data_IF_431435699266
#
_entry.id   IF_431435699266
#
_cell.length_a   1.000
_cell.length_b   1.000
_cell.length_c   1.000
_cell.angle_alpha   90.00
_cell.angle_beta   90.00
_cell.angle_gamma   90.00
#
_symmetry.space_group_name_H-M   'P 1'
#
loop_
_entity.id
_entity.type
_entity.pdbx_description
1 polymer ?
#
# COMPACT_ATOMS: atom_id res chain seq x y z
N UNK A 1 34.09 42.39 39.59
CA UNK A 1 34.24 41.41 38.50
C UNK A 1 34.12 39.87 39.33
N UNK A 2 33.09 38.84 39.26
CA UNK A 2 32.70 38.65 37.91
C UNK A 2 31.08 38.55 37.37
N UNK A 3 30.86 38.57 36.52
CA UNK A 3 29.41 38.59 35.74
C UNK A 3 28.82 36.99 35.94
N UNK A 4 27.42 36.78 36.76
CA UNK A 4 26.98 35.50 36.19
C UNK A 4 26.51 35.15 35.04
N UNK A 5 27.09 34.01 34.10
CA UNK A 5 26.69 33.62 33.05
C UNK A 5 25.73 32.56 33.21
N UNK A 6 24.42 32.37 32.96
CA UNK A 6 23.42 32.01 32.73
C UNK A 6 23.28 30.97 31.29
N UNK A 7 23.98 29.82 31.50
CA UNK A 7 23.82 28.92 30.22
C UNK A 7 22.38 28.08 30.23
N UNK A 8 21.55 29.06 29.18
CA UNK A 8 20.59 28.88 28.66
C UNK A 8 20.95 27.70 27.61
N UNK A 9 20.63 26.51 28.20
CA UNK A 9 20.57 25.07 27.28
C UNK A 9 19.14 24.93 26.29
N UNK A 10 20.03 25.54 24.87
CA UNK A 10 18.40 25.22 23.92
C UNK A 10 18.41 24.14 23.31
N UNK A 11 16.96 23.80 23.84
CA UNK A 11 16.89 22.06 23.71
C UNK A 11 16.43 22.54 22.28
N UNK A 12 17.07 22.34 21.17
CA UNK A 12 17.12 22.33 19.70
C UNK A 12 16.14 20.51 19.31
N UNK A 13 14.84 20.77 19.57
CA UNK A 13 13.93 19.47 19.27
C UNK A 13 13.71 19.22 17.88
N UNK A 14 15.02 18.31 17.69
CA UNK A 14 14.79 18.13 15.88
C UNK A 14 13.61 17.63 15.70
N UNK A 15 12.63 18.24 14.95
CA UNK A 15 11.66 17.72 14.34
C UNK A 15 12.13 16.88 13.22
N UNK A 16 12.23 15.61 13.45
CA UNK A 16 12.20 14.46 12.44
C UNK A 16 10.71 15.02 11.62
N UNK A 17 10.85 15.65 10.35
CA UNK A 17 9.51 15.59 9.14
C UNK A 17 9.51 14.15 9.22
N UNK A 18 8.30 13.94 9.52
CA UNK A 18 8.14 12.58 9.02
C UNK A 18 7.26 12.55 7.39
N UNK A 19 8.09 12.59 6.57
CA UNK A 19 7.85 12.54 5.01
C UNK A 19 6.99 11.25 4.53
N UNK A 20 5.57 11.68 4.67
CA UNK A 20 4.88 10.47 4.32
C UNK A 20 5.10 10.32 2.42
N UNK A 21 5.46 9.13 1.88
CA UNK A 21 5.91 8.91 0.66
C UNK A 21 4.53 8.35 0.18
N UNK A 22 4.55 8.24 -1.42
CA UNK A 22 3.39 7.74 -2.18
C UNK A 22 3.48 6.99 -2.46
N UNK A 23 2.82 5.89 -2.14
CA UNK A 23 2.46 4.23 -1.62
C UNK A 23 1.53 3.79 -2.66
N UNK A 24 2.18 3.65 -4.16
CA UNK A 24 1.00 2.80 -4.79
C UNK A 24 0.91 1.88 -5.35
N UNK A 25 -0.13 0.98 -5.13
CA UNK A 25 -0.58 -0.49 -5.32
C UNK A 25 -1.19 -1.10 -6.72
N UNK A 26 -1.00 -1.58 -7.35
CA UNK A 26 -1.37 -1.69 -8.48
C UNK A 26 -2.24 -3.60 -8.28
N UNK A 27 -3.54 -3.99 -8.33
CA UNK A 27 -4.29 -4.92 -7.69
C UNK A 27 -4.33 -5.34 -9.59
N UNK A 28 -4.15 -6.57 -9.55
CA UNK A 28 -4.96 -7.46 -10.58
C UNK A 28 -5.91 -8.59 -10.40
N UNK A 29 -6.88 -9.20 -10.94
CA UNK A 29 -7.77 -10.27 -10.29
C UNK A 29 -8.26 -11.24 -11.53
N UNK A 30 -8.18 -12.26 -10.58
CA UNK A 30 -8.72 -13.89 -12.19
C UNK A 30 -10.15 -13.60 -12.05
N UNK A 31 -11.04 -14.21 -12.22
CA UNK A 31 -12.43 -14.20 -11.87
C UNK A 31 -12.23 -16.00 -12.38
N UNK A 32 -13.52 -16.13 -11.40
CA UNK A 32 -14.20 -17.52 -11.84
C UNK A 32 -14.86 -17.43 -13.39
N UNK A 33 -14.67 -18.77 -13.44
CA UNK A 33 -15.17 -18.86 -14.77
C UNK A 33 -16.66 -18.38 -14.46
N UNK A 34 -17.27 -17.90 -15.76
CA UNK A 34 -18.61 -16.77 -16.38
C UNK A 34 -19.29 -16.18 -14.59
N UNK A 35 -17.70 -15.72 -14.16
CA UNK A 35 -18.41 -14.46 -13.28
C UNK A 35 -17.24 -12.97 -13.82
N UNK A 36 -17.29 -13.72 -14.73
CA UNK A 36 -15.76 -12.27 -15.58
C UNK A 36 -16.46 -10.64 -15.20
N UNK A 37 -17.62 -10.32 -15.73
CA UNK A 37 -18.60 -9.36 -15.49
C UNK A 37 -18.63 -9.15 -14.19
N UNK A 38 -19.11 -9.55 -13.45
CA UNK A 38 -19.54 -9.50 -11.77
C UNK A 38 -18.28 -9.47 -11.30
N UNK A 39 -16.90 -9.76 -11.88
CA UNK A 39 -15.61 -9.82 -10.84
C UNK A 39 -15.73 -8.41 -10.97
N UNK A 40 -15.39 -7.94 -12.44
CA UNK A 40 -15.00 -6.52 -12.37
C UNK A 40 -15.99 -5.68 -12.15
N UNK A 41 -17.07 -5.28 -12.18
CA UNK A 41 -18.47 -4.51 -12.04
C UNK A 41 -18.04 -3.54 -11.09
N UNK A 42 -17.31 -3.49 -9.79
CA UNK A 42 -16.94 -2.66 -9.21
C UNK A 42 -15.83 -1.66 -9.44
N UNK A 43 -15.28 -2.24 -10.30
CA UNK A 43 -13.82 -1.70 -10.82
C UNK A 43 -14.14 -1.08 -11.99
N UNK A 44 -15.66 -0.46 -12.36
CA UNK A 44 -16.00 -0.57 -13.46
C UNK A 44 -15.35 -1.16 -14.33
N UNK A 45 -15.35 -2.18 -14.71
CA UNK A 45 -14.93 -2.97 -15.85
C UNK A 45 -13.14 -3.15 -16.04
N UNK A 46 -12.40 -2.45 -15.34
CA UNK A 46 -11.16 -2.63 -15.39
C UNK A 46 -10.12 -3.46 -14.69
N UNK A 47 -9.64 -3.71 -15.21
CA UNK A 47 -8.24 -4.82 -14.51
C UNK A 47 -6.91 -4.78 -15.57
N UNK A 48 -5.86 -4.29 -15.13
CA UNK A 48 -5.27 -4.40 -13.47
C UNK A 48 -6.35 -2.81 -12.78
N UNK A 49 -6.43 -2.91 -11.52
CA UNK A 49 -6.64 -1.44 -10.98
C UNK A 49 -5.12 -0.51 -9.79
N UNK A 50 -5.23 0.83 -10.45
CA UNK A 50 -3.87 1.32 -9.06
C UNK A 50 -4.40 2.04 -7.66
N UNK A 51 -4.53 1.90 -6.81
CA UNK A 51 -5.06 2.76 -5.57
C UNK A 51 -3.87 3.31 -5.48
N UNK A 52 -3.44 4.32 -5.01
CA UNK A 52 -2.84 4.85 -4.16
C UNK A 52 -2.83 5.87 -3.12
N UNK A 53 -1.73 6.07 -1.45
CA UNK A 53 -1.98 6.98 -0.56
C UNK A 53 -0.50 6.96 0.04
N UNK A 54 -0.75 7.77 0.88
CA UNK A 54 0.10 8.46 1.27
C UNK A 54 0.42 7.57 2.58
N UNK A 55 1.87 6.99 2.50
CA UNK A 55 2.38 6.00 3.95
C UNK A 55 3.79 6.82 4.41
N UNK A 56 4.10 6.45 5.54
CA UNK A 56 5.00 6.98 6.35
C UNK A 56 6.50 6.14 5.80
N UNK A 57 6.14 5.02 5.24
CA UNK A 57 7.62 4.06 5.06
C UNK A 57 7.27 2.88 4.07
N UNK A 58 8.59 2.58 3.19
CA UNK A 58 8.29 1.60 2.09
C UNK A 58 7.25 -0.05 2.77
N UNK A 59 7.79 0.08 4.30
CA UNK A 59 7.98 -1.11 5.28
C UNK A 59 5.73 -1.45 5.29
N UNK A 60 5.77 0.05 5.53
CA UNK A 60 4.10 0.28 5.49
C UNK A 60 3.40 -0.05 4.13
N UNK A 61 3.77 0.46 3.32
CA UNK A 61 3.45 0.24 1.61
C UNK A 61 3.30 -1.35 1.55
N UNK A 62 4.77 -2.10 1.06
CA UNK A 62 4.17 -3.42 1.50
C UNK A 62 3.55 -4.10 2.44
N UNK A 63 3.36 -3.81 3.67
CA UNK A 63 2.00 -4.36 4.59
C UNK A 63 0.85 -3.72 3.99
N UNK A 64 0.15 -3.26 3.26
CA UNK A 64 -0.56 -2.76 2.78
C UNK A 64 -0.92 -3.38 1.52
N UNK A 65 0.38 -3.90 0.34
CA UNK A 65 0.43 -4.23 -0.82
C UNK A 65 -0.29 -6.25 -0.12
N UNK A 66 0.39 -6.26 0.95
CA UNK A 66 -0.18 -7.94 1.49
C UNK A 66 -1.49 -8.00 1.95
N UNK A 67 -1.94 -7.22 2.59
CA UNK A 67 -3.26 -6.77 2.97
C UNK A 67 -3.98 -6.93 2.33
N UNK A 68 -3.88 -6.05 1.34
CA UNK A 68 -5.04 -6.12 -0.23
C UNK A 68 -4.77 -6.82 -1.03
N UNK A 69 -4.14 -8.00 -0.83
CA UNK A 69 -3.54 -9.10 -2.14
C UNK A 69 -4.72 -10.17 -1.29
N UNK A 70 -4.81 -10.36 0.03
CA UNK A 70 -5.43 -10.93 0.69
C UNK A 70 -7.34 -11.11 0.82
N UNK A 71 -7.60 -9.64 0.67
CA UNK A 71 -9.28 -9.18 0.11
C UNK A 71 -9.20 -9.44 -0.87
N UNK A 72 -9.57 -11.04 -1.04
CA UNK A 72 -10.45 -11.79 -2.19
C UNK A 72 -11.90 -11.80 -1.93
N UNK A 73 -12.50 -11.83 -3.01
CA UNK A 73 -14.05 -12.07 -3.20
C UNK A 73 -14.43 -13.38 -3.59
N UNK A 74 -14.82 -14.64 -2.36
CA UNK A 74 -14.92 -15.75 -2.57
C UNK A 74 -16.25 -16.05 -3.44
N UNK A 75 -15.52 -17.01 -4.31
CA UNK A 75 -16.80 -17.56 -5.45
C UNK A 75 -17.31 -16.55 -6.72
N UNK A 76 -16.06 -15.20 -6.75
CA UNK A 76 -16.14 -14.80 -7.80
C UNK A 76 -14.68 -14.45 -8.71
N UNK A 77 -13.86 -14.75 -7.39
CA UNK A 77 -12.53 -14.51 -7.90
C UNK A 77 -11.61 -15.75 -7.97
N UNK A 78 -10.88 -16.38 -8.57
CA UNK A 78 -9.50 -17.42 -8.04
C UNK A 78 -8.65 -16.85 -7.49
N UNK A 79 -8.35 -15.57 -8.24
CA UNK A 79 -6.43 -14.71 -7.85
C UNK A 79 -6.83 -13.71 -7.53
N UNK A 80 -6.03 -13.30 -6.58
CA UNK A 80 -5.64 -11.50 -6.84
C UNK A 80 -4.41 -11.79 -6.43
N UNK A 81 -3.96 -10.55 -7.31
CA UNK A 81 -2.09 -10.55 -7.10
C UNK A 81 -1.81 -8.38 -7.09
N UNK A 82 -0.98 -7.98 -6.26
CA UNK A 82 -0.72 -6.87 -5.65
C UNK A 82 0.53 -6.64 -5.80
N UNK A 83 0.98 -5.48 -6.82
CA UNK A 83 2.51 -5.01 -6.80
C UNK A 83 2.74 -3.84 -6.20
N UNK A 84 3.64 -3.15 -5.94
CA UNK A 84 3.61 -2.01 -4.86
C UNK A 84 5.00 -1.21 -6.05
N UNK A 85 4.60 -0.27 -5.38
CA UNK A 85 5.49 1.13 -5.82
C UNK A 85 5.40 2.05 -4.30
N UNK A 86 6.83 2.54 -3.95
CA UNK A 86 6.94 3.50 -3.17
C UNK A 86 7.53 4.85 -3.81
N UNK A 87 7.03 5.84 -3.84
CA UNK A 87 7.63 7.28 -4.58
C UNK A 87 7.90 6.71 -5.84
N UNK A 88 7.62 6.13 -6.04
CA UNK A 88 7.34 5.63 -7.83
C UNK A 88 8.42 5.04 -8.09
N UNK A 89 9.13 4.29 -7.32
CA UNK A 89 9.72 3.10 -7.40
C UNK A 89 9.56 1.83 -7.12
N UNK A 90 9.58 0.99 -8.07
CA UNK A 90 8.84 -0.42 -7.68
C UNK A 90 10.08 -1.43 -6.31
N UNK A 91 9.32 -2.16 -5.22
CA UNK A 91 9.93 -2.43 -4.74
C UNK A 91 10.19 -4.09 -5.14
N UNK A 92 9.53 -4.46 -6.33
CA UNK A 92 9.90 -6.02 -6.62
C UNK A 92 9.41 -7.04 -5.64
N UNK A 93 8.62 -6.86 -5.32
CA UNK A 93 7.21 -7.52 -4.30
C UNK A 93 6.23 -7.70 -5.38
N UNK A 94 5.40 -9.14 -5.44
CA UNK A 94 4.04 -9.10 -6.02
C UNK A 94 3.91 -10.16 -4.69
N UNK A 95 2.46 -9.95 -3.94
CA UNK A 95 1.54 -10.65 -3.32
C UNK A 95 0.60 -11.08 -3.81
N UNK A 96 0.16 -12.40 -3.71
CA UNK A 96 -0.70 -13.00 -4.48
C UNK A 96 -1.59 -14.13 -3.34
N UNK A 97 -3.01 -14.25 -3.53
CA UNK A 97 -4.22 -14.73 -2.51
C UNK A 97 -4.59 -15.86 -3.84
N UNK A 98 -5.35 -16.59 -3.48
CA UNK A 98 -5.96 -17.44 -4.02
C UNK A 98 -7.37 -17.87 -3.19
N UNK A 99 -8.46 -18.24 -4.31
CA UNK A 99 -9.80 -18.49 -3.33
C UNK A 99 -10.54 -19.94 -4.23
N UNK A 100 -11.13 -20.29 -3.96
CA UNK A 100 -11.74 -21.31 -4.97
C UNK A 100 -13.14 -20.30 -5.07
N UNK A 101 -13.07 -21.18 -6.55
CA UNK A 101 -14.90 -21.36 -7.45
C UNK A 101 -15.78 -22.20 -6.78
N UNK A 102 -16.47 -21.56 -5.82
CA UNK A 102 -17.77 -22.60 -5.45
C UNK A 102 -18.84 -22.74 -6.77
#
# INVERSE_FOLDING_TARGET
MKKSTLIAALIVFGSVAAHAGDCTITTSRKACAGKETEALKPYNGKNPTDESKKLDSEEACLKWGEKSSKIIRKGTLTEKSVTVKFDGKDLGKTFADKAECK
#
